data_IF_047173066486
#
_entry.id   IF_047173066486
#
_cell.length_a   1.000
_cell.length_b   1.000
_cell.length_c   1.000
_cell.angle_alpha   90.00
_cell.angle_beta   90.00
_cell.angle_gamma   90.00
#
_symmetry.space_group_name_H-M   'P 1'
#
loop_
_entity.id
_entity.type
_entity.pdbx_description
1 polymer ?
#
# COMPACT_ATOMS: atom_id res chain seq x y z
N UNK A 1 -13.39 -0.87 18.17
CA UNK A 1 -13.24 -2.65 17.94
C UNK A 1 -12.13 -2.68 17.58
N UNK A 2 -11.12 -3.69 18.02
CA UNK A 2 -10.02 -4.25 17.95
C UNK A 2 -9.98 -5.26 16.84
N UNK A 3 -10.00 -4.82 15.53
CA UNK A 3 -9.92 -5.90 14.25
C UNK A 3 -8.50 -6.86 14.28
N UNK A 4 -8.83 -7.76 14.22
CA UNK A 4 -7.71 -8.70 13.60
C UNK A 4 -7.19 -8.35 12.46
N UNK A 5 -6.01 -8.13 12.50
CA UNK A 5 -4.98 -7.87 10.98
C UNK A 5 -3.94 -8.77 11.48
N UNK A 6 -3.45 -8.61 9.65
CA UNK A 6 -1.96 -9.81 9.57
C UNK A 6 -1.28 -9.28 9.96
N UNK A 7 -0.14 -10.29 10.64
CA UNK A 7 0.93 -10.11 10.91
C UNK A 7 2.18 -9.33 10.49
N UNK A 8 3.07 -8.66 10.93
CA UNK A 8 3.72 -7.81 10.18
C UNK A 8 4.71 -9.39 9.47
N UNK A 9 4.83 -10.43 9.40
CA UNK A 9 5.52 -11.51 9.23
C UNK A 9 5.05 -12.10 8.03
N UNK A 10 3.24 -11.62 7.74
CA UNK A 10 2.61 -12.14 6.68
C UNK A 10 2.89 -11.21 5.44
N UNK A 11 2.80 -10.05 5.66
CA UNK A 11 3.71 -9.45 4.41
C UNK A 11 4.90 -9.44 4.06
N UNK A 12 5.85 -9.49 5.30
CA UNK A 12 7.14 -9.85 4.68
C UNK A 12 7.15 -10.91 3.86
N UNK A 13 6.65 -11.75 4.39
CA UNK A 13 6.79 -12.87 3.50
C UNK A 13 5.96 -12.68 1.82
N UNK A 14 4.72 -12.01 1.78
CA UNK A 14 4.36 -11.50 0.46
C UNK A 14 5.42 -10.38 0.04
N UNK A 15 5.46 -9.74 0.41
CA UNK A 15 6.65 -9.00 0.06
C UNK A 15 8.05 -9.44 -0.42
N UNK A 16 8.97 -10.19 0.32
CA UNK A 16 10.50 -10.46 0.20
C UNK A 16 10.66 -11.91 0.29
N UNK A 17 9.83 -13.12 -0.20
CA UNK A 17 9.78 -14.11 -0.22
C UNK A 17 10.45 -15.08 -0.87
N UNK A 18 10.86 -15.58 -1.50
CA UNK A 18 11.99 -16.44 -2.60
C UNK A 18 11.38 -17.79 -2.55
N UNK A 19 11.28 -18.36 -3.64
CA UNK A 19 11.02 -19.84 -4.21
C UNK A 19 9.35 -20.17 -3.89
N UNK A 20 9.31 -21.65 -3.88
CA UNK A 20 7.75 -22.16 -3.92
C UNK A 20 6.55 -21.20 -3.75
N UNK A 21 5.21 -21.15 -4.20
CA UNK A 21 4.32 -20.42 -3.83
C UNK A 21 3.86 -21.44 -2.54
N UNK A 22 3.33 -20.50 -1.65
CA UNK A 22 2.70 -20.72 -0.54
C UNK A 22 1.43 -21.46 -0.22
N UNK A 23 0.32 -21.63 0.41
CA UNK A 23 -0.57 -21.03 0.38
C UNK A 23 -1.39 -19.24 0.63
N UNK A 24 -0.07 -19.04 1.40
CA UNK A 24 -0.24 -17.83 1.84
C UNK A 24 0.42 -16.59 0.62
N UNK A 25 1.42 -17.06 -0.42
CA UNK A 25 2.02 -16.37 -1.35
C UNK A 25 1.71 -17.59 -3.07
N UNK A 26 0.39 -17.69 -2.93
CA UNK A 26 0.28 -18.56 -4.32
C UNK A 26 0.86 -18.21 -6.09
N UNK A 27 1.14 -16.92 -5.77
CA UNK A 27 1.84 -16.73 -7.67
C UNK A 27 2.97 -16.13 -6.85
N UNK A 28 3.86 -16.57 -6.07
CA UNK A 28 5.16 -15.90 -5.72
C UNK A 28 5.23 -14.71 -4.99
N UNK A 29 6.06 -14.03 -4.50
CA UNK A 29 6.00 -12.63 -4.10
C UNK A 29 6.16 -11.90 -4.63
N UNK A 30 6.46 -10.32 -4.30
CA UNK A 30 6.35 -9.23 -5.06
C UNK A 30 7.45 -9.04 -5.48
N UNK A 31 8.70 -9.16 -4.62
CA UNK A 31 10.46 -9.26 -4.92
C UNK A 31 10.27 -10.64 -6.21
N UNK A 32 10.12 -11.42 -5.88
CA UNK A 32 10.22 -12.71 -7.62
C UNK A 32 9.84 -12.14 -8.23
N UNK A 33 8.24 -11.94 -8.17
CA UNK A 33 8.12 -10.80 -9.52
C UNK A 33 8.38 -10.47 -9.85
N UNK A 34 9.37 -9.04 -9.41
CA UNK A 34 9.68 -7.87 -10.02
C UNK A 34 11.28 -8.39 -10.69
N UNK A 35 12.00 -9.55 -9.87
CA UNK A 35 12.94 -10.02 -10.73
C UNK A 35 12.71 -10.92 -11.84
N UNK A 36 11.56 -11.50 -11.71
CA UNK A 36 11.04 -12.62 -13.01
C UNK A 36 10.94 -11.61 -14.34
N UNK A 37 10.35 -10.22 -14.25
CA UNK A 37 9.55 -9.70 -15.08
C UNK A 37 10.81 -8.54 -15.64
N UNK A 38 11.89 -8.30 -14.45
CA UNK A 38 12.59 -7.63 -14.92
C UNK A 38 14.34 -8.00 -15.60
N UNK A 39 14.09 -9.69 -16.03
CA UNK A 39 15.16 -10.35 -15.68
C UNK A 39 16.38 -10.09 -14.88
N UNK A 40 15.70 -9.72 -13.69
CA UNK A 40 16.95 -9.96 -12.38
C UNK A 40 17.53 -8.11 -12.19
N UNK A 41 17.22 -7.75 -12.96
CA UNK A 41 17.42 -5.99 -12.87
C UNK A 41 17.21 -5.10 -11.77
N UNK A 42 15.70 -5.57 -11.48
CA UNK A 42 14.65 -5.27 -10.54
C UNK A 42 15.10 -5.74 -9.27
N UNK A 43 15.72 -5.56 -8.12
CA UNK A 43 15.92 -6.09 -7.20
C UNK A 43 15.46 -5.48 -5.60
N UNK A 44 14.08 -4.85 -5.69
CA UNK A 44 13.16 -4.84 -4.69
C UNK A 44 13.22 -5.39 -3.36
N UNK A 45 13.39 -5.04 -1.89
CA UNK A 45 13.28 -5.68 -1.46
C UNK A 45 12.29 -4.61 -0.20
N UNK A 46 11.34 -5.21 0.46
CA UNK A 46 10.13 -4.01 1.48
C UNK A 46 10.96 -4.28 2.67
N UNK A 47 10.97 -3.15 3.40
CA UNK A 47 11.08 -3.06 4.83
C UNK A 47 9.53 -2.68 5.17
N UNK A 48 8.87 -3.59 6.05
CA UNK A 48 7.95 -4.09 6.80
C UNK A 48 7.87 -3.79 8.13
N UNK A 49 6.99 -2.30 8.39
CA UNK A 49 7.08 -2.26 9.78
C UNK A 49 5.80 -2.99 10.30
N UNK A 50 5.93 -2.81 11.75
CA UNK A 50 4.46 -3.36 12.67
C UNK A 50 3.53 -2.43 12.42
N UNK A 51 2.41 -2.75 13.26
CA UNK A 51 1.36 -1.35 13.08
C UNK A 51 1.34 -0.73 13.79
N UNK A 52 0.85 0.61 13.24
CA UNK A 52 1.02 1.94 13.98
C UNK A 52 -0.06 2.34 13.80
N UNK A 53 -1.02 3.22 14.97
CA UNK A 53 -1.93 3.72 15.21
C UNK A 53 -1.78 5.35 15.19
N UNK A 54 -2.35 6.14 13.63
CA UNK A 54 -2.67 7.13 13.41
C UNK A 54 -3.88 7.85 14.50
N UNK A 55 -3.78 8.90 14.07
CA UNK A 55 -4.65 9.90 15.01
C UNK A 55 -6.32 10.29 15.27
N UNK A 56 -6.51 9.50 13.57
CA UNK A 56 -8.10 9.41 13.53
C UNK A 56 -8.54 8.13 12.75
N UNK A 57 -10.28 7.88 12.79
CA UNK A 57 -10.51 6.56 12.35
C UNK A 57 -10.41 6.67 10.77
N UNK A 58 -10.53 5.46 10.35
CA UNK A 58 -10.88 4.84 9.04
C UNK A 58 -12.40 5.55 8.47
N UNK A 59 -13.07 5.94 9.00
CA UNK A 59 -13.76 6.92 8.35
C UNK A 59 -14.00 8.39 7.97
N UNK A 60 -12.82 8.60 8.88
CA UNK A 60 -12.47 10.44 9.06
C UNK A 60 -11.95 10.55 7.83
N UNK A 61 -11.07 9.70 7.38
CA UNK A 61 -9.99 9.67 6.31
C UNK A 61 -10.32 9.25 5.00
N UNK A 62 -11.55 8.45 5.24
CA UNK A 62 -12.10 8.46 3.81
C UNK A 62 -12.97 9.09 3.71
N UNK A 63 -13.54 9.66 4.54
CA UNK A 63 -14.86 10.86 4.52
C UNK A 63 -15.81 10.81 3.17
N UNK A 64 -16.15 9.39 3.58
CA UNK A 64 -17.28 8.54 2.69
C UNK A 64 -17.15 8.81 1.40
N UNK A 65 -16.31 9.07 0.97
CA UNK A 65 -15.29 8.94 -0.67
C UNK A 65 -14.10 8.12 -1.10
N UNK A 66 -14.13 7.04 -0.18
CA UNK A 66 -13.23 6.03 -0.19
C UNK A 66 -12.04 6.54 -0.14
N UNK A 67 -11.51 7.04 0.50
CA UNK A 67 -10.17 7.89 0.85
C UNK A 67 -9.79 8.82 -0.30
N UNK A 68 -10.17 8.69 -1.26
CA UNK A 68 -9.35 9.10 -2.84
C UNK A 68 -9.28 10.87 -2.47
N UNK A 69 -9.71 11.46 -0.92
CA UNK A 69 -9.64 13.20 -0.65
C UNK A 69 -8.20 13.20 -0.47
N UNK A 70 -7.74 14.54 -0.20
CA UNK A 70 -6.42 14.87 0.28
C UNK A 70 -6.38 14.93 1.44
N UNK A 71 -7.59 14.09 2.36
CA UNK A 71 -7.48 14.37 3.75
C UNK A 71 -6.83 12.53 4.55
N UNK A 72 -6.73 11.70 3.34
CA UNK A 72 -5.82 10.57 3.55
C UNK A 72 -4.56 10.45 3.82
N UNK A 73 -3.72 11.40 3.10
CA UNK A 73 -2.58 11.68 3.02
C UNK A 73 -2.02 12.16 4.42
N UNK A 74 -2.98 12.77 5.28
CA UNK A 74 -2.65 13.35 6.38
C UNK A 74 -2.66 12.25 7.74
N UNK A 75 -2.99 10.94 7.00
CA UNK A 75 -2.85 9.99 8.49
C UNK A 75 -1.34 9.52 8.22
N UNK A 76 -0.86 9.75 7.53
CA UNK A 76 0.99 9.41 7.56
C UNK A 76 1.75 9.95 8.32
N UNK A 77 1.21 11.15 8.35
CA UNK A 77 2.38 12.24 9.61
C UNK A 77 2.45 11.62 10.93
N UNK A 78 1.32 11.61 12.08
CA UNK A 78 1.86 11.36 12.80
C UNK A 78 2.38 10.08 13.14
N UNK A 79 2.35 8.74 11.70
CA UNK A 79 2.82 7.78 11.83
C UNK A 79 4.90 7.55 11.60
N UNK A 80 4.59 8.71 10.83
CA UNK A 80 6.00 9.02 10.27
C UNK A 80 6.85 10.11 11.22
N UNK A 81 6.65 10.94 11.90
CA UNK A 81 6.34 12.13 12.96
C UNK A 81 7.19 11.01 14.06
N UNK A 82 6.47 10.04 14.65
CA UNK A 82 6.75 8.73 15.77
C UNK A 82 7.79 8.16 15.07
N UNK A 83 7.90 7.17 14.00
CA UNK A 83 9.27 6.80 13.90
C UNK A 83 10.51 7.87 13.41
N UNK A 84 10.53 8.86 13.14
CA UNK A 84 10.92 9.95 13.35
C UNK A 84 11.84 10.29 14.94
N UNK A 85 11.30 9.99 15.64
CA UNK A 85 11.26 10.46 17.46
C UNK A 85 11.89 8.99 17.97
N UNK A 86 11.65 8.49 17.19
CA UNK A 86 11.74 6.63 17.54
C UNK A 86 13.73 6.65 16.93
N UNK A 87 13.81 7.23 16.44
CA UNK A 87 15.11 7.12 15.88
C UNK A 87 15.03 6.05 14.26
N UNK A 88 14.20 5.89 13.68
CA UNK A 88 13.94 5.14 12.63
C UNK A 88 14.57 5.97 11.41
N UNK A 89 15.97 4.95 10.66
CA UNK A 89 16.74 5.50 9.80
C UNK A 89 16.41 5.39 8.51
N UNK A 90 14.91 6.70 8.22
CA UNK A 90 14.73 6.86 6.72
C UNK A 90 15.86 6.69 5.44
N UNK A 91 17.31 7.66 6.00
CA UNK A 91 18.17 7.50 5.15
C UNK A 91 18.61 6.17 3.90
N UNK A 92 17.63 4.75 4.56
CA UNK A 92 17.83 3.70 4.40
C UNK A 92 17.17 3.29 2.49
N UNK A 93 16.25 4.29 2.75
CA UNK A 93 15.10 4.34 1.64
C UNK A 93 15.17 5.24 0.51
N UNK A 94 16.78 5.88 0.66
CA UNK A 94 17.13 6.77 -0.31
C UNK A 94 17.93 6.77 -0.82
N UNK A 95 18.02 5.38 -2.15
CA UNK A 95 18.94 4.33 -2.68
C UNK A 95 20.02 5.22 -3.70
N UNK A 96 19.58 6.41 -3.77
CA UNK A 96 20.20 7.54 -5.19
C UNK A 96 20.66 8.32 -4.51
N UNK A 97 20.38 8.91 -2.99
CA UNK A 97 20.78 10.13 -2.66
C UNK A 97 20.46 11.43 -2.81
N UNK A 98 19.20 11.27 -3.23
CA UNK A 98 18.58 12.32 -3.31
C UNK A 98 18.22 13.14 -2.45
N UNK A 99 18.01 12.74 -0.75
CA UNK A 99 17.37 13.02 -0.04
C UNK A 99 15.51 12.35 0.02
N UNK A 100 15.27 12.21 -0.60
CA UNK A 100 14.18 11.59 -1.04
C UNK A 100 14.05 9.95 -0.92
N UNK A 101 12.82 9.47 0.36
CA UNK A 101 12.29 7.99 0.32
C UNK A 101 12.04 7.48 -0.75
N UNK A 102 12.52 6.45 -1.88
CA UNK A 102 11.98 5.90 -2.94
C UNK A 102 10.55 5.66 -2.93
N UNK A 103 10.08 4.81 -1.97
CA UNK A 103 8.84 4.52 -2.40
C UNK A 103 8.58 4.46 -1.42
N UNK A 104 6.97 4.44 -1.04
CA UNK A 104 6.47 4.24 0.21
C UNK A 104 5.00 3.25 -0.13
N UNK A 105 4.58 2.48 0.50
CA UNK A 105 3.71 1.84 0.68
C UNK A 105 2.82 1.57 1.79
N UNK A 106 1.48 2.05 1.81
CA UNK A 106 0.44 2.22 3.12
C UNK A 106 -0.32 1.12 2.85
N UNK A 107 -0.21 0.23 4.14
CA UNK A 107 -1.00 -0.75 4.08
C UNK A 107 -2.01 -0.39 5.53
N UNK A 108 -3.30 0.17 5.31
CA UNK A 108 -4.19 0.59 6.24
C UNK A 108 -5.11 -0.87 6.85
N UNK A 109 -5.78 -0.48 8.10
CA UNK A 109 -5.74 -1.53 8.84
C UNK A 109 -7.56 -1.89 7.69
N UNK A 110 -8.04 -1.32 6.99
CA UNK A 110 -9.57 -1.42 6.79
C UNK A 110 -9.63 -2.56 5.35
N UNK A 111 -10.96 -3.31 4.60
CA UNK A 111 -11.31 -3.76 4.28
C UNK A 111 -11.32 -2.89 2.67
N UNK A 112 -11.06 -3.73 1.65
CA UNK A 112 -10.59 -2.79 0.12
C UNK A 112 -12.20 -2.12 0.10
N UNK A 113 -12.17 -1.19 -0.07
CA UNK A 113 -13.47 -0.04 -0.83
C UNK A 113 -13.97 -1.36 -1.70
N UNK A 114 -13.32 -1.51 -3.03
CA UNK A 114 -13.42 -1.69 -3.85
C UNK A 114 -14.38 -3.24 -4.13
N UNK A 115 -14.23 -3.78 -2.99
CA UNK A 115 -15.15 -4.78 -2.97
C UNK A 115 -16.43 -5.04 -2.89
N UNK A 116 -17.09 -3.28 -2.41
CA UNK A 116 -17.93 -2.66 -2.03
C UNK A 116 -18.69 -4.02 -1.02
N UNK A 117 -20.16 -3.28 -0.71
CA UNK A 117 -20.48 -3.81 0.70
C UNK A 117 -20.15 -3.01 2.06
N UNK A 118 -21.03 -3.77 2.72
CA UNK A 118 -20.81 -3.81 4.18
C UNK A 118 -20.05 -4.47 4.99
N UNK A 119 -18.67 -4.23 5.80
CA UNK A 119 -18.13 -5.01 6.17
C UNK A 119 -18.52 -5.58 7.66
N UNK A 120 -18.04 -6.52 8.61
CA UNK A 120 -18.53 -7.10 9.52
C UNK A 120 -18.29 -6.44 10.70
N UNK A 121 -17.97 -5.62 10.39
CA UNK A 121 -17.73 -4.56 11.45
C UNK A 121 -19.00 -3.22 11.49
N UNK A 122 -19.86 -3.01 10.44
CA UNK A 122 -21.12 -2.62 10.17
C UNK A 122 -20.33 -1.26 9.09
N UNK A 123 -19.35 -0.78 8.66
CA UNK A 123 -18.30 -0.12 7.93
C UNK A 123 -19.41 -0.13 6.35
N UNK A 124 -19.85 0.89 5.73
CA UNK A 124 -20.10 0.57 4.31
C UNK A 124 -19.06 1.27 3.55
N UNK A 125 -19.05 0.69 2.39
CA UNK A 125 -17.61 0.75 1.24
C UNK A 125 -17.30 2.01 0.89
N UNK A 126 -17.84 3.18 0.89
CA UNK A 126 -17.50 4.78 0.80
C UNK A 126 -16.86 5.09 2.20
N UNK A 127 -16.88 4.43 3.23
CA UNK A 127 -16.24 5.00 4.78
C UNK A 127 -14.93 4.14 5.08
N UNK A 128 -14.61 3.47 3.60
CA UNK A 128 -13.26 2.14 3.76
C UNK A 128 -12.37 2.82 2.66
N UNK A 129 -11.08 2.53 2.66
CA UNK A 129 -10.08 2.77 1.62
C UNK A 129 -10.15 2.14 0.60
N UNK A 130 -10.41 3.03 -0.70
CA UNK A 130 -9.53 2.33 -2.18
C UNK A 130 -8.20 2.41 -2.24
N UNK A 131 -7.72 1.36 -3.00
CA UNK A 131 -6.00 1.41 -3.55
C UNK A 131 -5.80 2.55 -4.40
N UNK A 132 -5.10 3.58 -3.91
CA UNK A 132 -4.49 4.24 -5.32
C UNK A 132 -3.07 4.71 -4.94
N UNK A 133 -2.72 5.15 -5.55
CA UNK A 133 -1.16 5.76 -5.52
C UNK A 133 -1.06 7.45 -5.94
N UNK A 134 -0.47 8.06 -5.18
CA UNK A 134 -0.53 9.18 -4.91
C UNK A 134 1.17 10.02 -5.81
N UNK A 135 1.23 10.41 -6.52
CA UNK A 135 2.82 10.38 -7.34
C UNK A 135 2.93 11.95 -6.45
N UNK A 136 4.34 12.21 -6.90
CA UNK A 136 5.17 13.55 -6.50
C UNK A 136 4.55 14.40 -7.22
N UNK A 137 4.25 15.61 -6.28
CA UNK A 137 4.89 16.30 -5.01
C UNK A 137 3.71 16.39 -4.23
N UNK A 138 2.08 15.40 -4.76
CA UNK A 138 0.89 15.62 -3.77
C UNK A 138 0.99 15.22 -2.90
N UNK A 139 1.92 14.51 -1.64
CA UNK A 139 2.37 14.18 -0.69
C UNK A 139 3.86 15.29 -0.05
N UNK A 140 3.80 15.74 0.97
CA UNK A 140 5.18 16.49 1.34
C UNK A 140 5.14 16.20 3.00
N UNK A 141 6.35 15.66 3.17
CA UNK A 141 6.62 15.49 4.65
C UNK A 141 7.96 15.32 4.52
N UNK A 142 8.72 15.75 5.74
CA UNK A 142 10.58 15.97 6.10
C UNK A 142 10.18 15.24 7.78
N UNK A 143 11.75 14.40 7.83
CA UNK A 143 12.18 14.00 9.28
C UNK A 143 12.91 15.34 9.41
N UNK A 144 12.84 15.53 10.70
CA UNK A 144 13.31 17.24 11.49
C UNK A 144 14.37 15.88 11.80
N UNK A 145 15.01 14.94 11.73
CA UNK A 145 16.09 14.26 12.48
C UNK A 145 17.01 14.08 11.60
N UNK A 146 16.32 13.69 10.14
CA UNK A 146 17.60 13.12 8.84
C UNK A 146 17.71 14.42 7.86
N UNK A 147 16.17 14.78 7.66
CA UNK A 147 15.99 15.69 6.91
C UNK A 147 15.90 15.43 5.67
N UNK A 148 15.82 13.71 5.30
CA UNK A 148 14.91 13.11 4.35
C UNK A 148 13.47 13.52 3.97
N UNK A 149 13.08 13.35 2.79
CA UNK A 149 11.82 13.83 2.64
C UNK A 149 10.93 12.39 2.37
N UNK A 150 9.58 12.95 1.95
CA UNK A 150 8.66 11.90 1.89
C UNK A 150 7.83 12.90 0.56
N UNK A 151 7.23 12.28 -0.64
CA UNK A 151 6.43 13.33 -1.39
C UNK A 151 5.49 12.58 -2.22
N UNK A 152 5.40 10.82 -2.28
CA UNK A 152 4.36 10.48 -2.91
C UNK A 152 4.19 9.22 -2.45
N UNK A 153 3.12 8.70 -2.30
CA UNK A 153 3.03 6.49 -1.80
C UNK A 153 1.86 5.98 -2.26
N UNK A 154 2.10 5.00 -2.33
CA UNK A 154 1.08 3.57 -2.36
C UNK A 154 0.32 3.54 -1.62
N UNK A 155 -1.06 3.41 -1.39
CA UNK A 155 -2.07 2.91 -0.62
C UNK A 155 -2.63 1.81 -0.81
N UNK A 156 -3.16 0.73 0.38
CA UNK A 156 -4.08 -0.41 -0.02
C UNK A 156 -4.80 -0.57 1.17
N UNK A 157 -5.93 -1.63 1.05
CA UNK A 157 -6.45 -2.21 2.38
C UNK A 157 -5.31 -3.42 2.32
N UNK A 158 -5.10 -3.63 4.16
CA UNK A 158 -4.23 -4.51 4.49
C UNK A 158 -5.10 -6.01 4.13
N UNK A 159 -6.61 -5.52 4.38
CA UNK A 159 -7.14 -6.69 4.40
C UNK A 159 -7.95 -7.32 3.04
N UNK A 160 -8.45 -8.64 2.94
CA UNK A 160 -9.00 -9.07 1.64
C UNK A 160 -10.65 -9.08 1.94
N UNK A 161 -11.47 -9.11 0.97
CA UNK A 161 -13.05 -8.98 1.14
C UNK A 161 -13.47 -7.85 2.31
N UNK A 162 -14.72 -8.44 2.96
CA UNK A 162 -15.31 -7.74 3.58
C UNK A 162 -15.33 -8.34 5.36
N UNK A 163 -14.91 -9.46 5.64
CA UNK A 163 -14.56 -10.01 6.58
C UNK A 163 -13.55 -11.36 7.34
N UNK A 164 -12.76 -10.94 8.33
CA UNK A 164 -11.92 -11.72 8.66
C UNK A 164 -10.53 -11.14 8.74
N UNK A 165 -9.37 -12.32 9.03
CA UNK A 165 -8.07 -11.58 8.85
C UNK A 165 -7.36 -12.08 7.68
N UNK A 166 -7.92 -12.39 6.74
CA UNK A 166 -7.12 -12.81 5.28
C UNK A 166 -6.31 -11.55 4.67
N UNK A 167 -4.95 -11.75 4.55
CA UNK A 167 -4.14 -10.36 3.82
C UNK A 167 -4.74 -10.49 2.44
N UNK A 168 -4.66 -8.81 2.12
CA UNK A 168 -5.05 -8.34 0.11
C UNK A 168 -3.30 -9.32 -0.44
N UNK A 169 -4.06 -9.62 -1.38
CA UNK A 169 -3.40 -10.37 -2.46
C UNK A 169 -2.33 -9.41 -3.41
N UNK A 170 -1.63 -10.10 -3.81
CA UNK A 170 -0.20 -9.51 -5.05
C UNK A 170 -0.83 -8.74 -5.39
N UNK A 171 -1.71 -9.26 -6.31
CA UNK A 171 -2.12 -8.43 -7.34
C UNK A 171 -2.52 -6.92 -7.38
N UNK A 172 -3.08 -6.56 -6.21
CA UNK A 172 -3.42 -5.13 -5.96
C UNK A 172 -2.44 -4.34 -5.67
N UNK A 173 -1.26 -4.80 -4.74
CA UNK A 173 -0.51 -4.43 -4.20
C UNK A 173 0.94 -3.69 -5.35
N UNK A 174 0.96 -4.84 -6.05
CA UNK A 174 1.42 -4.70 -7.83
C UNK A 174 1.11 -3.82 -8.44
N UNK A 175 -0.25 -3.52 -8.76
CA UNK A 175 -0.65 -2.46 -9.49
C UNK A 175 -0.76 -1.13 -8.90
N UNK A 176 -0.47 -0.64 -7.92
CA UNK A 176 -0.43 0.18 -6.74
C UNK A 176 0.90 0.77 -7.08
N UNK A 177 2.02 0.09 -6.84
CA UNK A 177 3.57 -0.37 -6.67
C UNK A 177 4.02 0.21 -8.35
N UNK A 178 3.35 -0.31 -9.01
CA UNK A 178 3.72 0.05 -10.65
C UNK A 178 3.36 1.71 -11.00
N UNK A 179 2.30 2.53 -9.64
CA UNK A 179 2.04 3.89 -10.19
C UNK A 179 4.12 4.37 -9.41
N UNK A 180 4.31 3.73 -8.40
CA UNK A 180 5.54 4.19 -7.90
C UNK A 180 6.42 4.49 -8.83
N UNK A 181 6.47 3.34 -9.68
CA UNK A 181 7.30 3.19 -11.29
C UNK A 181 6.81 4.25 -12.08
N UNK A 182 6.33 5.06 -12.09
CA UNK A 182 5.02 6.19 -12.47
C UNK A 182 4.79 5.48 -14.35
N UNK A 183 4.47 4.40 -13.50
CA UNK A 183 3.35 3.60 -14.54
C UNK A 183 2.03 4.27 -14.51
N UNK A 184 1.51 4.32 -15.75
CA UNK A 184 -0.25 4.74 -16.09
C UNK A 184 -0.72 3.54 -15.79
N UNK A 185 -2.16 4.13 -15.75
CA UNK A 185 -3.05 3.23 -16.15
C UNK A 185 -3.28 3.01 -17.39
N UNK A 186 -3.21 1.77 -17.42
CA UNK A 186 -3.89 1.41 -19.29
C UNK A 186 -5.00 0.98 -19.30
N UNK A 187 -5.79 1.49 -18.27
CA UNK A 187 -7.21 0.92 -18.19
C UNK A 187 -8.58 2.06 -18.80
N UNK A 188 -8.86 1.78 -20.11
CA UNK A 188 -9.63 2.92 -20.17
C UNK A 188 -10.61 3.62 -19.32
N UNK A 189 -10.61 5.21 -18.81
CA UNK A 189 -11.56 5.60 -18.27
C UNK A 189 -12.99 5.89 -18.63
N UNK A 190 -13.32 5.17 -19.12
CA UNK A 190 -14.82 5.28 -19.01
C UNK A 190 -15.74 4.14 -19.84
N UNK A 191 -16.45 3.83 -18.91
CA UNK A 191 -18.44 3.50 -18.91
C UNK A 191 -18.51 1.99 -20.06
N UNK A 192 -19.14 1.36 -19.28
CA UNK A 192 -19.98 0.33 -19.85
C UNK A 192 -19.31 -1.22 -20.50
N UNK A 193 -19.04 -2.01 -19.60
CA UNK A 193 -19.43 -3.40 -19.97
C UNK A 193 -18.13 -3.78 -20.22
N UNK A 194 -17.85 -5.37 -20.27
CA UNK A 194 -16.76 -6.06 -20.45
C UNK A 194 -16.25 -6.10 -21.78
N UNK A 195 -15.25 -5.70 -22.42
CA UNK A 195 -14.38 -6.08 -23.47
C UNK A 195 -12.99 -6.07 -23.22
N UNK A 196 -12.10 -7.53 -23.22
CA UNK A 196 -10.86 -7.60 -22.27
C UNK A 196 -10.13 -6.95 -21.13
N UNK A 197 -10.64 -7.64 -19.73
CA UNK A 197 -10.49 -8.21 -18.23
C UNK A 197 -10.01 -8.81 -17.91
N UNK A 198 -8.99 -9.86 -18.72
CA UNK A 198 -8.46 -10.64 -18.84
C UNK A 198 -6.70 -10.50 -19.72
N UNK A 199 -5.50 -10.55 -19.18
CA UNK A 199 -3.92 -10.23 -19.63
C UNK A 199 -4.04 -8.77 -19.32
N UNK A 200 -3.64 -8.30 -17.78
CA UNK A 200 -2.40 -7.86 -17.21
C UNK A 200 -2.20 -8.98 -16.16
N UNK A 201 -2.11 -10.10 -16.36
CA UNK A 201 -1.46 -11.27 -15.89
C UNK A 201 0.44 -10.42 -16.15
N UNK A 202 0.46 -10.30 -14.84
CA UNK A 202 1.78 -10.73 -14.69
C UNK A 202 1.89 -11.79 -14.38
#
# INVERSE_FOLDING_TARGET
ETRKLPKRGEYSTLFNSIGESTERVPSGSVHEYLMSQSYGELNLKAHVEDWRTTNNTEAFFSEGKHGVSHKLRFMMYPVLDAMDAEGFDFSKFDSNNDGLIDAIFLLTSSYPSEVGGIDCYGQDFPNRIWAHAIAHPSFQWQSTVSGIKANGYAVSSALRGICGSVPLGMAVLMHEFGHLLELPDLRQPDAQGPTEGQWIGF
#
